data_IF_675641715354
#
_entry.id   IF_675641715354
#
_cell.length_a   1.000
_cell.length_b   1.000
_cell.length_c   1.000
_cell.angle_alpha   90.00
_cell.angle_beta   90.00
_cell.angle_gamma   90.00
#
_symmetry.space_group_name_H-M   'P 1'
#
loop_
_entity.id
_entity.type
_entity.pdbx_description
1 polymer ?
#
# COMPACT_ATOMS: atom_id res chain seq x y z
N UNK A 1 -22.11 0.12 14.01
CA UNK A 1 -20.42 -0.20 13.88
C UNK A 1 -19.86 -1.44 12.48
N UNK A 2 -19.40 -0.85 11.78
CA UNK A 2 -18.55 -1.49 11.08
C UNK A 2 -17.49 -0.52 9.97
N UNK A 3 -16.65 0.40 11.17
CA UNK A 3 -15.16 1.06 10.85
C UNK A 3 -14.60 0.57 10.91
N UNK A 4 -14.35 -1.03 9.50
CA UNK A 4 -13.27 -1.45 9.33
C UNK A 4 -12.03 -0.41 9.61
N UNK A 5 -11.08 -0.85 10.44
CA UNK A 5 -10.14 -0.26 10.50
C UNK A 5 -8.76 -1.09 9.31
N UNK A 6 -8.86 -0.15 8.43
CA UNK A 6 -7.43 -0.74 7.49
C UNK A 6 -6.81 0.46 7.55
N UNK A 7 -6.10 -0.23 8.55
CA UNK A 7 -4.58 0.41 9.18
C UNK A 7 -3.71 0.09 8.06
N UNK A 8 -3.27 1.74 7.17
CA UNK A 8 -2.46 1.96 6.69
C UNK A 8 -1.30 1.76 6.72
N UNK A 9 -1.10 0.61 5.49
CA UNK A 9 0.52 -0.39 5.62
C UNK A 9 1.93 0.78 5.45
N UNK A 10 2.76 0.82 5.68
CA UNK A 10 3.72 1.71 5.22
C UNK A 10 4.67 0.64 4.44
N UNK A 11 5.12 1.34 3.68
CA UNK A 11 5.66 0.56 2.26
C UNK A 11 7.00 -0.08 2.40
N UNK A 12 7.72 0.42 3.61
CA UNK A 12 9.06 -0.49 4.53
C UNK A 12 8.22 -1.72 4.81
N UNK A 13 7.38 -1.88 5.81
CA UNK A 13 6.88 -3.04 6.02
C UNK A 13 6.51 -3.80 5.00
N UNK A 14 5.85 -3.33 3.86
CA UNK A 14 4.92 -4.37 2.96
C UNK A 14 6.43 -4.98 2.00
N UNK A 15 7.12 -3.82 2.17
CA UNK A 15 8.76 -4.70 1.15
C UNK A 15 9.62 -5.64 2.27
N UNK A 16 9.74 -5.43 3.42
CA UNK A 16 9.92 -6.36 4.04
C UNK A 16 9.39 -7.56 4.12
N UNK A 17 8.02 -7.83 4.47
CA UNK A 17 6.98 -8.89 4.39
C UNK A 17 7.06 -9.65 3.28
N UNK A 18 7.19 -9.00 1.95
CA UNK A 18 7.33 -9.56 0.66
C UNK A 18 8.71 -9.99 -0.30
N UNK A 19 9.54 -9.62 1.12
CA UNK A 19 10.69 -9.69 0.26
C UNK A 19 11.57 -8.74 -1.20
N UNK A 20 11.06 -7.60 -0.86
CA UNK A 20 11.17 -7.31 -1.79
C UNK A 20 11.57 -5.65 -1.96
N UNK A 21 12.41 -4.94 -2.72
CA UNK A 21 12.57 -3.79 -3.09
C UNK A 21 11.78 -2.52 -3.42
N UNK A 22 11.86 -1.65 -2.14
CA UNK A 22 10.98 -0.47 -2.21
C UNK A 22 10.05 -0.16 -3.84
N UNK A 23 11.55 0.30 -3.99
CA UNK A 23 10.86 0.90 -5.90
C UNK A 23 10.11 -0.17 -6.80
N UNK A 24 10.40 -1.53 -6.79
CA UNK A 24 9.77 -2.55 -7.47
C UNK A 24 8.27 -2.21 -6.68
N UNK A 25 7.80 -2.68 -5.83
CA UNK A 25 7.08 -2.14 -4.80
C UNK A 25 5.66 -1.16 -4.93
N UNK A 26 6.25 0.27 -4.91
CA UNK A 26 6.30 1.30 -5.68
C UNK A 26 5.33 1.34 -6.83
N UNK A 27 6.06 0.73 -7.93
CA UNK A 27 5.41 0.39 -9.16
C UNK A 27 4.14 -0.33 -8.99
N UNK A 28 4.30 -1.16 -8.21
CA UNK A 28 2.92 -2.46 -8.36
C UNK A 28 1.85 -1.72 -7.80
N UNK A 29 2.22 -1.21 -6.09
CA UNK A 29 1.01 -0.02 -5.98
C UNK A 29 0.65 0.71 -6.68
N UNK A 30 1.70 1.55 -7.26
CA UNK A 30 0.65 2.52 -8.39
C UNK A 30 -0.07 2.02 -9.84
N UNK A 31 0.30 0.86 -9.93
CA UNK A 31 -0.30 0.14 -11.06
C UNK A 31 -1.71 -0.45 -10.65
N UNK A 32 -1.56 -0.69 -9.18
CA UNK A 32 -2.83 -1.46 -8.82
C UNK A 32 -4.02 0.21 -8.01
N UNK A 33 -3.71 1.21 -7.54
CA UNK A 33 -4.12 2.54 -7.80
C UNK A 33 -4.72 3.34 -8.68
N UNK A 34 -4.11 2.99 -9.94
CA UNK A 34 -4.79 2.81 -11.02
C UNK A 34 -6.24 1.85 -11.21
N UNK A 35 -6.23 0.70 -10.30
CA UNK A 35 -7.27 -0.13 -10.89
C UNK A 35 -8.02 0.13 -9.80
N UNK A 36 -7.88 1.25 -8.64
CA UNK A 36 -8.81 1.00 -7.86
C UNK A 36 -8.78 0.01 -6.47
N UNK A 37 -7.57 -0.43 -6.27
CA UNK A 37 -7.46 -1.36 -5.26
C UNK A 37 -6.89 -1.24 -4.18
N UNK A 38 -5.77 -0.25 -4.71
CA UNK A 38 -4.88 0.73 -3.24
C UNK A 38 -5.16 1.82 -3.53
N UNK A 39 -5.05 2.64 -2.55
CA UNK A 39 -4.99 4.27 -2.57
C UNK A 39 -3.55 4.42 -1.78
N UNK A 40 -2.89 5.37 -2.22
CA UNK A 40 -1.85 6.27 -1.53
C UNK A 40 -2.09 7.26 -0.42
N UNK A 41 -1.55 6.85 1.31
CA UNK A 41 -1.77 8.23 2.00
C UNK A 41 -0.70 8.54 2.15
N UNK A 42 -0.94 9.87 2.37
CA UNK A 42 0.24 10.53 2.61
C UNK A 42 1.40 10.18 4.15
N UNK A 43 3.00 9.83 3.50
CA UNK A 43 3.87 9.31 4.03
C UNK A 43 4.28 7.78 3.88
N UNK A 44 4.06 7.63 2.64
CA UNK A 44 4.62 6.24 1.98
C UNK A 44 3.28 5.30 2.64
N UNK A 45 2.31 5.23 2.91
CA UNK A 45 1.54 4.92 3.18
C UNK A 45 0.27 4.41 2.37
N UNK A 46 0.20 2.67 2.42
CA UNK A 46 -0.72 2.34 0.92
C UNK A 46 -1.76 1.61 1.95
N UNK A 47 -3.25 2.36 1.95
CA UNK A 47 -4.16 1.70 1.88
C UNK A 47 -5.03 0.57 0.97
N UNK A 48 -6.09 0.18 1.56
CA UNK A 48 -7.26 -0.74 -0.12
C UNK A 48 -8.19 0.15 0.21
N UNK A 49 -8.08 0.50 -1.15
CA UNK A 49 -9.38 1.52 -1.81
C UNK A 49 -10.79 0.63 -1.57
#
# INVERSE_FOLDING_TARGET
MNNLGHDPVHIDELANTVDMNISSLLQILLKLELKNVVQQIGGKRFDRA
#
